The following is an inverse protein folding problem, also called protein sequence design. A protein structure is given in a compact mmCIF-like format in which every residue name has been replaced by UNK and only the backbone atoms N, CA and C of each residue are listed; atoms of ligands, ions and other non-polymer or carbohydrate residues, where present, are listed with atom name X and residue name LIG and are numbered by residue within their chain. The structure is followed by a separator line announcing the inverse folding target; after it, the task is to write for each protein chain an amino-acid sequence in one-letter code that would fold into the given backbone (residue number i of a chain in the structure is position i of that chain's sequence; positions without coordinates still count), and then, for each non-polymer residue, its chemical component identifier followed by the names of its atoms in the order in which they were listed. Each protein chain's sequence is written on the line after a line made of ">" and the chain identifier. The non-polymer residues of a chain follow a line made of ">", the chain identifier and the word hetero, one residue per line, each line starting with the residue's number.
data_IF_602558927073
#
_entry.id   IF_602558927073
#
_cell.length_a   1.000
_cell.length_b   1.000
_cell.length_c   1.000
_cell.angle_alpha   90.00
_cell.angle_beta   90.00
_cell.angle_gamma   90.00
#
_symmetry.space_group_name_H-M   'P 1'
#
loop_
_entity.id
_entity.type
_entity.pdbx_description
1 polymer ?
#
# COMPACT_ATOMS: atom_id res chain seq x y z
N UNK A 1 -41.94 0.00 19.00
CA UNK A 1 -42.88 -0.57 19.20
C UNK A 1 -43.72 -0.48 17.83
N UNK A 2 -43.88 0.54 16.71
CA UNK A 2 -44.24 0.91 15.69
C UNK A 2 -43.76 -0.57 14.53
N UNK A 3 -42.40 -0.77 14.38
CA UNK A 3 -41.47 -1.96 13.69
C UNK A 3 -42.47 -3.28 14.33
N UNK A 4 -42.64 -3.51 15.41
CA UNK A 4 -43.06 -4.82 15.68
C UNK A 4 -44.55 -4.85 15.18
N UNK A 5 -45.50 -3.60 15.44
CA UNK A 5 -47.05 -3.64 14.77
C UNK A 5 -46.94 -4.03 13.48
N UNK A 6 -46.20 -3.42 12.71
CA UNK A 6 -45.92 -3.72 11.35
C UNK A 6 -45.52 -5.15 10.62
N UNK A 7 -44.83 -5.76 11.60
CA UNK A 7 -44.24 -7.52 11.25
C UNK A 7 -45.19 -8.07 11.63
N UNK A 8 -45.98 -7.55 13.18
CA UNK A 8 -47.43 -8.60 13.39
C UNK A 8 -48.65 -8.46 12.54
N UNK A 9 -48.31 -7.38 11.27
CA UNK A 9 -49.53 -7.14 10.31
C UNK A 9 -49.04 -7.67 9.00
N UNK A 10 -48.07 -8.30 8.85
CA UNK A 10 -47.15 -8.93 7.72
C UNK A 10 -46.66 -8.00 7.24
N UNK A 11 -46.73 -6.62 7.12
CA UNK A 11 -46.18 -5.16 6.64
C UNK A 11 -44.86 -5.57 6.72
N UNK A 12 -44.34 -6.48 5.85
CA UNK A 12 -42.77 -6.10 5.69
C UNK A 12 -42.31 -5.44 5.37
N UNK A 13 -42.80 -4.12 4.34
CA UNK A 13 -42.11 -2.90 3.69
C UNK A 13 -42.45 -2.00 4.38
N UNK A 14 -43.44 -1.51 5.60
CA UNK A 14 -43.43 -0.55 6.54
C UNK A 14 -42.34 -0.85 7.65
N UNK A 15 -42.56 -2.24 8.06
CA UNK A 15 -41.26 -2.53 9.06
C UNK A 15 -39.93 -2.26 8.13
N UNK A 16 -39.70 -2.68 7.24
CA UNK A 16 -37.86 -2.52 6.80
C UNK A 16 -37.95 -0.92 6.74
N UNK A 17 -38.72 -0.26 6.12
CA UNK A 17 -38.86 1.52 6.22
C UNK A 17 -38.73 1.81 7.53
N UNK A 18 -39.25 1.21 8.81
CA UNK A 18 -39.12 1.95 10.33
C UNK A 18 -38.06 1.58 10.69
N UNK A 19 -37.05 0.49 10.28
CA UNK A 19 -35.89 0.11 10.74
C UNK A 19 -35.21 0.87 10.62
N UNK A 20 -35.09 1.57 9.47
CA UNK A 20 -33.79 2.63 9.27
C UNK A 20 -34.08 3.99 10.27
N UNK A 21 -34.89 4.37 11.09
CA UNK A 21 -35.21 5.14 12.22
C UNK A 21 -34.32 5.08 13.03
N UNK A 22 -34.49 3.29 13.36
CA UNK A 22 -33.31 3.29 14.79
C UNK A 22 -31.83 2.19 14.38
N UNK A 23 -31.46 2.38 13.17
CA UNK A 23 -30.33 1.32 12.82
C UNK A 23 -29.68 2.05 13.02
N UNK A 24 -29.41 3.69 13.12
CA UNK A 24 -28.43 4.47 13.10
C UNK A 24 -27.59 4.49 11.51
N UNK A 25 -26.69 5.53 11.56
CA UNK A 25 -25.79 5.96 10.87
C UNK A 25 -25.35 4.73 10.49
N UNK A 26 -24.74 3.97 8.93
CA UNK A 26 -23.81 3.17 9.05
C UNK A 26 -22.36 3.50 9.05
N UNK A 27 -21.47 2.53 9.59
CA UNK A 27 -19.98 2.93 9.82
C UNK A 27 -19.64 2.68 8.19
N UNK A 28 -18.41 3.48 7.94
CA UNK A 28 -17.86 3.65 7.09
C UNK A 28 -17.15 2.18 6.36
N UNK A 29 -17.38 1.76 5.45
CA UNK A 29 -16.70 0.71 4.93
C UNK A 29 -15.20 0.66 5.04
N UNK A 30 -14.37 -0.60 5.17
CA UNK A 30 -12.81 -0.42 4.86
C UNK A 30 -12.39 -0.08 3.36
N UNK A 31 -11.01 0.88 3.71
CA UNK A 31 -10.51 1.35 2.66
C UNK A 31 -8.81 1.14 3.06
N UNK A 32 -8.53 0.65 2.03
CA UNK A 32 -7.02 0.51 1.52
C UNK A 32 -6.47 2.32 2.21
N UNK A 33 -5.27 2.31 2.61
CA UNK A 33 -4.31 3.79 2.73
C UNK A 33 -3.76 3.93 1.48
N UNK A 34 -2.64 2.88 1.30
CA UNK A 34 -1.92 2.86 0.05
C UNK A 34 -1.44 1.70 -0.44
N UNK A 35 -1.03 2.05 -1.84
CA UNK A 35 -0.25 0.79 -2.77
C UNK A 35 0.82 1.08 -3.15
N UNK A 36 1.93 0.29 -2.63
CA UNK A 36 3.42 0.60 -3.56
C UNK A 36 3.53 0.03 -4.51
N UNK A 37 3.42 0.88 -5.38
CA UNK A 37 4.05 0.18 -6.80
C UNK A 37 5.54 0.32 -7.36
N UNK A 38 6.07 -0.90 -7.02
CA UNK A 38 7.44 -0.65 -7.74
C UNK A 38 7.30 -1.36 -9.47
N UNK A 39 7.87 -0.54 -10.25
CA UNK A 39 7.72 -0.88 -11.49
C UNK A 39 9.08 -0.98 -11.94
N UNK A 40 9.67 -2.21 -13.07
CA UNK A 40 10.82 -2.58 -13.13
C UNK A 40 11.23 -1.38 -14.62
N UNK A 41 12.40 -0.89 -14.80
CA UNK A 41 12.42 -0.30 -16.10
C UNK A 41 13.17 -1.25 -16.79
N UNK A 42 13.90 -1.71 -16.47
CA UNK A 42 14.64 -2.90 -17.20
C UNK A 42 13.72 -3.51 -18.23
N UNK A 43 14.18 -3.31 -19.79
CA UNK A 43 13.28 -4.12 -20.79
C UNK A 43 13.76 -5.71 -21.51
N UNK A 44 12.80 -6.30 -21.68
CA UNK A 44 13.46 -7.60 -21.59
C UNK A 44 12.30 -8.77 -20.94
N UNK A 45 12.34 -10.25 -21.93
CA UNK A 45 11.20 -10.78 -20.98
C UNK A 45 11.81 -11.64 -19.71
N UNK A 46 10.65 -11.98 -18.57
CA UNK A 46 11.62 -12.47 -17.68
C UNK A 46 11.02 -13.83 -17.79
N UNK A 47 12.05 -14.70 -16.82
CA UNK A 47 12.13 -16.48 -17.22
C UNK A 47 12.07 -16.45 -15.25
N UNK A 48 11.73 -17.81 -15.11
CA UNK A 48 12.15 -18.47 -13.89
C UNK A 48 11.35 -17.44 -12.84
N UNK A 49 9.86 -16.94 -12.83
CA UNK A 49 9.60 -16.41 -12.05
C UNK A 49 8.87 -17.38 -10.95
N UNK A 50 9.01 -16.74 -9.67
CA UNK A 50 8.41 -17.53 -8.85
C UNK A 50 8.20 -16.88 -7.53
N UNK A 51 7.35 -16.60 -6.44
CA UNK A 51 6.61 -16.46 -5.41
C UNK A 51 6.58 -17.30 -4.27
N UNK A 52 7.10 -16.72 -3.27
CA UNK A 52 7.14 -17.88 -1.90
C UNK A 52 6.58 -16.94 -0.99
N UNK A 53 5.97 -17.75 0.27
CA UNK A 53 6.11 -17.07 1.63
C UNK A 53 6.43 -18.50 2.67
N UNK A 54 7.43 -18.11 3.19
CA UNK A 54 7.96 -18.36 4.71
C UNK A 54 7.08 -18.28 5.58
N UNK A 55 6.30 -19.55 6.20
CA UNK A 55 5.85 -18.92 7.47
C UNK A 55 6.54 -18.89 8.87
N UNK A 56 7.75 -19.58 8.76
CA UNK A 56 8.51 -19.95 9.45
C UNK A 56 9.27 -18.29 10.29
N UNK A 57 10.04 -17.40 8.86
CA UNK A 57 10.55 -16.62 9.01
C UNK A 57 9.67 -15.36 8.72
N UNK A 58 8.58 -15.71 8.41
CA UNK A 58 7.31 -14.61 8.59
C UNK A 58 7.87 -13.71 6.86
N UNK A 59 8.32 -14.57 6.28
CA UNK A 59 8.98 -13.50 4.88
C UNK A 59 8.21 -14.00 3.72
N UNK A 60 7.80 -13.35 2.72
CA UNK A 60 7.24 -13.04 1.00
C UNK A 60 8.71 -12.99 0.70
N UNK A 61 9.15 -13.75 -0.62
CA UNK A 61 10.09 -13.67 -1.74
C UNK A 61 9.50 -13.67 -2.57
N UNK A 62 9.60 -12.77 -4.15
CA UNK A 62 9.52 -12.85 -5.30
C UNK A 62 10.91 -12.64 -6.24
N UNK A 63 11.17 -14.31 -7.04
CA UNK A 63 12.17 -13.42 -7.46
C UNK A 63 11.87 -14.13 -9.31
N UNK A 64 12.54 -13.47 -9.93
CA UNK A 64 12.83 -13.72 -11.46
C UNK A 64 14.15 -13.34 -12.47
N UNK A 65 14.20 -14.10 -13.39
CA UNK A 65 15.31 -13.87 -13.65
C UNK A 65 15.21 -13.11 -15.34
N UNK A 66 15.75 -11.86 -16.09
CA UNK A 66 15.81 -11.27 -17.09
C UNK A 66 17.47 -10.85 -17.31
N UNK A 67 17.74 -11.35 -18.43
CA UNK A 67 18.92 -11.35 -19.40
C UNK A 67 20.48 -11.87 -18.39
N UNK A 68 20.04 -13.58 -17.80
CA UNK A 68 21.13 -13.78 -17.14
C UNK A 68 21.13 -13.05 -15.56
N UNK A 69 20.34 -12.03 -15.49
CA UNK A 69 20.47 -11.52 -14.21
C UNK A 69 19.72 -11.88 -13.31
N UNK A 70 19.59 -12.90 -12.03
CA UNK A 70 18.67 -13.00 -10.92
C UNK A 70 18.28 -11.68 -10.18
N UNK A 71 16.72 -10.95 -10.04
CA UNK A 71 16.47 -10.29 -9.04
C UNK A 71 15.61 -10.99 -8.22
N UNK A 72 15.75 -10.36 -7.27
CA UNK A 72 14.96 -10.64 -5.75
C UNK A 72 14.55 -9.50 -5.15
N UNK A 73 13.35 -10.04 -4.40
CA UNK A 73 12.39 -9.04 -3.87
C UNK A 73 12.16 -9.93 -2.26
N UNK A 74 12.02 -9.31 -1.24
CA UNK A 74 11.95 -9.63 0.04
C UNK A 74 10.54 -8.93 0.76
N UNK A 75 10.03 -9.39 1.49
CA UNK A 75 8.84 -8.25 1.94
C UNK A 75 8.67 -8.89 2.94
N UNK A 76 9.19 -7.97 4.29
CA UNK A 76 8.94 -8.40 5.87
C UNK A 76 8.22 -6.83 6.47
N UNK A 77 6.98 -7.75 7.16
CA UNK A 77 6.23 -6.91 8.34
C UNK A 77 7.04 -6.86 9.70
N UNK A 78 7.45 -5.64 10.23
CA UNK A 78 7.86 -5.57 11.57
C UNK A 78 6.93 -5.18 12.44
N UNK A 79 6.51 -6.31 13.31
CA UNK A 79 5.86 -5.60 14.15
C UNK A 79 6.08 -4.83 15.79
N UNK A 80 7.16 -4.89 16.01
CA UNK A 80 7.83 -3.67 17.06
C UNK A 80 7.98 -2.64 16.67
N UNK A 81 8.29 -2.50 14.86
CA UNK A 81 8.67 -1.15 14.61
C UNK A 81 7.61 -0.80 13.99
N UNK A 82 6.80 -0.83 13.43
CA UNK A 82 5.53 -0.83 13.36
C UNK A 82 5.53 -0.13 11.66
N UNK A 83 6.32 -1.20 10.88
CA UNK A 83 6.84 -0.93 9.61
C UNK A 83 6.52 -2.03 8.53
N UNK A 84 6.42 -1.83 7.81
CA UNK A 84 7.15 -2.77 6.70
C UNK A 84 8.54 -2.65 5.87
N UNK A 85 9.23 -3.45 5.25
CA UNK A 85 9.95 -3.48 5.05
C UNK A 85 10.52 -4.42 3.73
N UNK A 86 10.79 -3.63 2.86
CA UNK A 86 11.34 -4.33 1.07
C UNK A 86 12.45 -4.21 0.49
N UNK A 87 13.32 -5.20 0.63
CA UNK A 87 14.19 -5.18 0.00
C UNK A 87 14.39 -5.70 -1.53
N UNK A 88 14.94 -5.29 -2.65
CA UNK A 88 15.34 -5.29 -3.56
C UNK A 88 16.94 -5.52 -3.67
N UNK A 89 17.21 -6.47 -4.48
CA UNK A 89 18.85 -7.12 -4.86
C UNK A 89 18.64 -8.13 -6.19
N UNK A 90 19.94 -7.99 -6.96
CA UNK A 90 20.27 -8.54 -7.98
C UNK A 90 21.20 -9.20 -8.11
N UNK A 91 21.81 -10.31 -8.74
CA UNK A 91 23.13 -10.72 -8.90
C UNK A 91 24.28 -9.89 -9.79
N UNK A 92 23.86 -9.07 -10.17
CA UNK A 92 24.77 -7.93 -11.02
C UNK A 92 24.83 -6.55 -10.21
N UNK A 93 25.47 -6.12 -9.70
CA UNK A 93 25.89 -4.78 -9.44
C UNK A 93 25.12 -3.84 -10.34
N UNK A 94 24.65 -2.91 -9.49
CA UNK A 94 24.19 -1.75 -10.69
C UNK A 94 23.06 -2.06 -11.62
N UNK A 95 22.09 -3.20 -11.00
CA UNK A 95 21.45 -3.85 -12.31
C UNK A 95 19.80 -3.20 -12.01
N UNK A 96 19.75 -2.90 -10.65
CA UNK A 96 18.06 -2.33 -10.65
C UNK A 96 17.92 -0.79 -11.22
N UNK A 97 16.96 -0.79 -11.59
CA UNK A 97 16.57 0.38 -12.29
C UNK A 97 14.96 0.61 -12.07
N UNK A 98 14.12 1.30 -11.69
CA UNK A 98 12.91 1.38 -11.21
C UNK A 98 12.39 2.38 -10.63
N UNK A 99 10.88 2.56 -10.68
CA UNK A 99 10.26 3.26 -10.20
C UNK A 99 9.68 3.26 -8.86
N UNK A 100 9.77 3.94 -7.67
CA UNK A 100 8.71 3.32 -7.17
C UNK A 100 7.54 4.79 -6.89
N UNK A 101 6.48 4.80 -6.81
CA UNK A 101 5.18 5.51 -6.60
C UNK A 101 4.03 5.06 -5.40
N UNK A 102 3.58 5.56 -4.88
CA UNK A 102 2.01 5.62 -3.82
C UNK A 102 1.30 5.85 -4.44
N UNK A 103 0.38 5.25 -4.51
CA UNK A 103 -1.56 5.25 -4.99
C UNK A 103 -2.35 4.96 -3.36
N UNK A 104 -3.52 5.33 -3.85
CA UNK A 104 -4.35 4.91 -2.77
C UNK A 104 -5.78 5.03 -3.70
N UNK A 105 -6.81 4.67 -3.38
CA UNK A 105 -8.68 4.25 -4.06
C UNK A 105 -9.02 5.70 -3.63
N UNK A 106 -8.66 6.16 -2.19
CA UNK A 106 -9.87 7.05 -1.81
C UNK A 106 -8.32 8.26 -1.71
N UNK A 107 -9.34 9.72 -1.54
CA UNK A 107 -8.86 11.09 -1.97
C UNK A 107 -7.22 11.20 -1.12
N UNK A 108 -6.64 11.42 -2.04
CA UNK A 108 -5.03 11.18 -1.34
C UNK A 108 -3.90 12.39 -2.40
N UNK A 109 -3.17 12.99 -1.66
CA UNK A 109 -2.00 13.73 -2.34
C UNK A 109 -0.77 12.86 -1.97
N UNK A 110 0.10 12.89 -3.18
CA UNK A 110 1.28 12.42 -3.07
C UNK A 110 2.32 13.31 -3.26
N UNK A 111 3.56 13.29 -1.88
CA UNK A 111 4.60 14.68 -2.95
C UNK A 111 6.10 13.42 -2.54
N UNK A 112 6.89 13.96 -3.45
CA UNK A 112 8.27 13.02 -3.61
C UNK A 112 9.39 13.93 -3.04
N UNK A 113 10.67 13.98 -2.04
CA UNK A 113 11.41 14.61 -1.91
C UNK A 113 12.96 13.81 -1.35
N UNK A 114 13.91 14.38 -2.07
CA UNK A 114 14.75 13.71 -1.79
C UNK A 114 14.64 12.01 -2.13
N UNK A 115 14.78 11.10 -1.51
CA UNK A 115 14.76 9.72 -1.01
C UNK A 115 13.71 9.04 -0.30
N UNK A 116 12.52 10.30 -0.30
CA UNK A 116 11.23 10.17 0.39
C UNK A 116 9.98 10.02 -0.57
N UNK A 117 8.80 9.01 -0.13
CA UNK A 117 7.57 9.49 -0.72
C UNK A 117 6.26 10.01 0.69
N UNK A 118 5.84 10.72 0.74
CA UNK A 118 4.71 11.24 1.38
C UNK A 118 3.00 10.74 0.76
N UNK A 119 2.61 10.05 1.50
CA UNK A 119 1.09 10.30 1.07
C UNK A 119 0.33 10.63 2.07
N UNK A 120 -0.87 11.29 1.86
CA UNK A 120 -1.58 11.94 2.97
C UNK A 120 -3.05 11.97 1.71
N UNK A 121 -3.88 11.86 2.85
CA UNK A 121 -5.65 11.85 2.41
C UNK A 121 -6.26 11.95 3.62
N UNK A 122 -7.51 11.34 2.94
CA UNK A 122 -8.87 11.39 4.13
C UNK A 122 -9.75 10.30 3.62
N UNK A 123 -10.53 9.15 4.34
CA UNK A 123 -11.68 8.41 4.36
C UNK A 123 -12.63 8.77 3.41
N UNK A 124 -13.26 8.21 2.69
CA UNK A 124 -14.60 8.83 1.80
C UNK A 124 -15.53 9.46 2.28
N UNK A 125 -15.74 10.47 2.27
CA UNK A 125 -17.32 11.75 3.25
C UNK A 125 -16.39 13.01 2.62
N UNK A 126 -16.77 13.77 3.71
CA UNK A 126 -16.18 15.25 4.27
C UNK A 126 -14.93 15.37 4.94
N UNK A 127 -14.14 15.85 4.54
CA UNK A 127 -12.57 16.17 5.02
C UNK A 127 -12.82 16.20 6.34
N UNK A 128 -13.74 17.32 6.91
CA UNK A 128 -13.76 17.95 8.24
C UNK A 128 -14.37 16.61 9.35
N UNK A 129 -15.22 15.74 8.70
CA UNK A 129 -15.28 14.35 9.11
C UNK A 129 -15.06 12.83 9.30
N UNK A 130 -13.77 12.69 8.10
CA UNK A 130 -13.43 11.53 8.28
C UNK A 130 -11.63 11.36 8.61
N UNK A 131 -11.27 9.80 8.77
CA UNK A 131 -10.26 9.81 9.28
C UNK A 131 -9.13 10.21 8.32
N UNK A 132 -8.61 10.96 8.87
CA UNK A 132 -7.11 11.29 7.76
C UNK A 132 -6.00 9.96 7.95
N UNK A 133 -5.20 10.31 7.17
CA UNK A 133 -4.33 9.05 7.18
C UNK A 133 -2.35 9.80 6.32
N UNK A 134 -1.68 9.20 6.60
CA UNK A 134 -0.43 9.70 6.24
C UNK A 134 0.20 8.44 6.26
N UNK A 135 0.90 8.31 5.20
CA UNK A 135 2.33 7.17 5.14
C UNK A 135 3.35 7.81 4.74
N UNK A 136 4.50 7.12 4.97
CA UNK A 136 5.87 7.55 4.29
C UNK A 136 6.63 6.37 4.11
N UNK A 137 6.95 6.42 2.91
CA UNK A 137 7.96 5.89 2.10
C UNK A 137 9.49 6.21 2.31
N UNK A 138 10.85 5.92 2.80
CA UNK A 138 11.69 6.20 2.93
C UNK A 138 12.87 4.92 2.17
N UNK A 139 13.83 5.26 0.77
CA UNK A 139 14.55 4.16 0.34
C UNK A 139 15.73 4.99 1.30
N UNK A 140 16.92 3.46 1.46
CA UNK A 140 17.87 3.28 1.35
C UNK A 140 18.74 2.41 0.29
N UNK A 141 19.76 3.09 -0.04
CA UNK A 141 20.29 2.25 -1.35
C UNK A 141 21.69 2.18 -1.36
N UNK A 142 22.48 1.13 -1.61
CA UNK A 142 24.15 1.20 -1.29
C UNK A 142 24.52 1.70 -2.29
N UNK A 143 24.29 2.29 -3.94
CA UNK A 143 24.91 2.94 -4.55
C UNK A 143 23.87 3.42 -5.51
N UNK A 144 24.75 3.87 -6.87
CA UNK A 144 23.36 4.13 -7.58
C UNK A 144 22.73 5.85 -7.42
N UNK A 145 21.72 6.20 -8.55
CA UNK A 145 21.36 7.11 -8.07
C UNK A 145 19.92 7.01 -7.48
N UNK A 146 18.73 8.44 -6.72
CA UNK A 146 17.68 8.07 -6.56
C UNK A 146 16.93 9.40 -6.83
N UNK A 147 16.13 9.38 -8.28
CA UNK A 147 15.71 11.27 -8.24
C UNK A 147 14.48 11.29 -8.09
N UNK A 148 14.06 12.42 -7.23
CA UNK A 148 12.54 12.48 -7.46
C UNK A 148 11.84 13.31 -8.21
N UNK A 149 10.76 13.15 -8.75
CA UNK A 149 9.56 13.69 -9.40
C UNK A 149 8.62 13.96 -8.65
N UNK A 150 7.83 14.66 -8.76
CA UNK A 150 6.20 15.36 -7.98
C UNK A 150 5.48 14.43 -7.25
N UNK A 151 5.71 12.87 -7.83
CA UNK A 151 5.67 11.61 -6.70
C UNK A 151 5.77 10.35 -7.29
N UNK A 152 6.98 10.56 -7.67
CA UNK A 152 7.49 8.88 -7.91
C UNK A 152 9.24 9.28 -7.54
N UNK A 153 9.80 8.23 -7.05
CA UNK A 153 10.98 7.78 -6.65
C UNK A 153 11.74 7.05 -8.08
N UNK A 154 12.75 7.53 -8.98
CA UNK A 154 13.26 6.86 -10.16
C UNK A 154 15.13 6.35 -9.51
N UNK A 155 15.01 4.74 -9.42
CA UNK A 155 16.40 4.82 -9.20
C UNK A 155 17.14 3.72 -10.47
N UNK A 156 18.09 4.41 -10.35
CA UNK A 156 19.02 4.29 -11.55
C UNK A 156 20.42 3.41 -11.07
N UNK A 157 21.25 2.33 -11.99
CA UNK A 157 21.90 1.77 -11.59
C UNK A 157 22.38 1.64 -9.88
N UNK A 158 21.65 0.66 -9.45
CA UNK A 158 21.89 0.36 -7.98
C UNK A 158 21.93 -1.08 -7.67
N UNK A 159 22.95 -1.31 -6.60
CA UNK A 159 23.01 -2.96 -6.69
C UNK A 159 21.80 -3.37 -5.59
N UNK A 160 22.19 -2.47 -4.41
CA UNK A 160 20.53 -2.98 -3.25
C UNK A 160 20.15 -1.72 -2.80
N UNK A 161 18.36 -2.22 -2.85
CA UNK A 161 17.67 -0.79 -1.99
C UNK A 161 16.90 -1.53 -1.23
N UNK A 162 16.97 -0.75 0.29
CA UNK A 162 15.57 -1.18 0.98
C UNK A 162 14.78 -0.07 1.56
N UNK A 163 13.39 -0.50 1.21
CA UNK A 163 11.93 0.44 1.53
C UNK A 163 11.53 0.70 2.80
N UNK A 164 11.56 1.00 3.31
CA UNK A 164 10.81 0.99 4.32
C UNK A 164 9.42 1.89 4.17
N UNK A 165 8.81 1.62 5.13
CA UNK A 165 7.02 2.09 5.01
C UNK A 165 6.60 1.92 6.02
N UNK A 166 5.89 3.03 6.66
CA UNK A 166 4.98 3.61 8.00
C UNK A 166 4.03 4.20 7.44
N UNK A 167 2.78 3.40 7.95
CA UNK A 167 1.28 4.96 8.11
C UNK A 167 1.04 4.76 9.09
N UNK A 168 0.04 6.18 9.83
CA UNK A 168 -0.73 6.52 10.63
C UNK A 168 -2.15 6.70 10.11
N UNK A 169 -3.17 6.71 11.08
CA UNK A 169 -4.68 7.54 10.78
C UNK A 169 -4.63 8.27 11.71
N UNK A 170 -5.59 9.34 11.64
CA UNK A 170 -6.15 10.15 12.84
C UNK A 170 -7.26 9.12 14.11
N UNK A 171 -7.26 8.55 13.62
CA UNK A 171 -8.46 7.52 14.37
C UNK A 171 -7.61 6.87 15.91
N UNK A 172 -8.36 7.33 17.07
CA UNK A 172 -7.51 7.43 18.18
C UNK A 172 -8.84 6.30 18.70
#
# INVERSE_FOLDING_TARGET
>A
PKIREALFKEDYKAADSLQLHVQGHNSEYYQPLAIINIKDRNEGAYTQYQRQLSLDSALATLSYTRDGIKYQREYFASHPDQMIAIRLTASKKKAINCDISLTSLIPHQVKASGKQLTITGHAMGKPENSTHFCSILNIKNQDGTITPTDSTLHLKGVSEAVIYFVNETSYN
#
